data_IF_694140744887
#
_entry.id   IF_694140744887
#
_cell.length_a   1.000
_cell.length_b   1.000
_cell.length_c   1.000
_cell.angle_alpha   90.00
_cell.angle_beta   90.00
_cell.angle_gamma   90.00
#
_symmetry.space_group_name_H-M   'P 1'
#
loop_
_entity.id
_entity.type
_entity.pdbx_description
1 polymer ?
#
# COMPACT_ATOMS: atom_id res chain seq x y z
N UNK A 1 13.84 -34.17 -3.19
CA UNK A 1 14.26 -33.30 -4.27
C UNK A 1 14.08 -32.33 -4.27
N UNK A 2 14.80 -31.06 -4.34
CA UNK A 2 15.05 -29.73 -4.13
C UNK A 2 13.39 -29.08 -5.50
N UNK A 3 13.04 -28.31 -4.34
CA UNK A 3 12.06 -27.54 -5.20
C UNK A 3 12.59 -26.78 -6.34
N UNK A 4 11.73 -26.98 -7.34
CA UNK A 4 12.07 -26.21 -9.28
C UNK A 4 11.58 -24.84 -8.46
N UNK A 5 12.20 -23.93 -9.11
CA UNK A 5 11.93 -22.20 -8.94
C UNK A 5 9.86 -22.13 -9.06
N UNK A 6 9.95 -22.73 -10.18
CA UNK A 6 8.22 -22.91 -10.64
C UNK A 6 7.51 -23.15 -8.94
N UNK A 7 8.07 -24.73 -8.53
CA UNK A 7 7.16 -25.56 -6.91
C UNK A 7 7.18 -23.79 -6.26
N UNK A 8 8.49 -23.16 -6.21
CA UNK A 8 8.61 -22.19 -4.86
C UNK A 8 7.97 -21.43 -4.74
N UNK A 9 7.80 -20.79 -6.24
CA UNK A 9 6.65 -19.60 -6.54
C UNK A 9 4.78 -19.91 -6.78
N UNK A 10 4.93 -20.93 -6.83
CA UNK A 10 3.37 -21.96 -6.39
C UNK A 10 3.38 -21.67 -4.94
N UNK A 11 4.08 -22.34 -4.09
CA UNK A 11 4.10 -22.31 -2.38
C UNK A 11 4.10 -21.03 -1.99
N UNK A 12 4.35 -19.90 -2.33
CA UNK A 12 4.94 -18.23 -2.16
C UNK A 12 3.26 -17.96 -2.30
N UNK A 13 2.88 -18.01 -3.61
CA UNK A 13 1.01 -17.69 -3.86
C UNK A 13 0.31 -18.34 -3.03
N UNK A 14 0.65 -19.59 -2.89
CA UNK A 14 -0.36 -20.12 -1.67
C UNK A 14 -0.31 -19.73 -0.55
N UNK A 15 0.62 -19.62 0.44
CA UNK A 15 0.78 -19.41 1.32
C UNK A 15 0.50 -17.86 1.44
N UNK A 16 0.65 -17.07 0.36
CA UNK A 16 0.33 -15.70 0.79
C UNK A 16 -1.56 -15.64 0.29
N UNK A 17 -1.97 -16.45 -0.05
CA UNK A 17 -3.71 -16.64 -0.06
C UNK A 17 -3.95 -17.19 1.03
N UNK A 18 -3.75 -17.72 1.57
CA UNK A 18 -3.96 -18.11 2.75
C UNK A 18 -4.25 -16.86 3.91
N UNK A 19 -5.38 -16.31 4.05
CA UNK A 19 -5.94 -15.36 4.75
C UNK A 19 -5.54 -15.97 6.38
N UNK A 20 -4.86 -15.78 6.98
CA UNK A 20 -4.42 -15.07 8.93
C UNK A 20 -5.56 -14.45 9.26
N UNK A 21 -6.64 -14.80 9.85
CA UNK A 21 -7.55 -14.20 9.98
C UNK A 21 -6.68 -12.52 11.88
N UNK A 22 -5.21 -12.89 12.00
CA UNK A 22 -5.01 -11.93 13.16
C UNK A 22 -4.35 -10.79 13.07
N UNK A 23 -3.88 -10.54 11.49
CA UNK A 23 -3.02 -9.37 11.13
C UNK A 23 -3.99 -8.43 10.15
N UNK A 24 -3.87 -7.09 11.00
CA UNK A 24 -5.03 -5.98 10.18
C UNK A 24 -5.09 -5.77 8.72
N UNK A 25 -6.14 -5.95 8.48
CA UNK A 25 -6.10 -5.70 6.80
C UNK A 25 -5.84 -4.09 6.58
N UNK A 26 -4.55 -3.96 6.87
CA UNK A 26 -4.35 -2.20 5.82
C UNK A 26 -3.68 -3.18 4.85
N UNK A 27 -4.92 -3.63 4.12
CA UNK A 27 -5.14 -4.04 2.44
C UNK A 27 -3.75 -3.45 1.98
N UNK A 28 -2.93 -4.36 1.40
CA UNK A 28 -2.13 -4.36 0.36
C UNK A 28 -2.94 -4.06 -1.00
N UNK A 29 -3.61 -2.90 -0.83
CA UNK A 29 -4.12 -2.35 -1.89
C UNK A 29 -2.73 -1.93 -2.69
N UNK A 30 -2.38 -2.61 -3.59
CA UNK A 30 -1.40 -2.55 -4.87
C UNK A 30 -2.28 -1.13 -5.55
N UNK A 31 -2.06 -0.41 -5.49
CA UNK A 31 -2.58 0.75 -6.52
C UNK A 31 -1.15 0.16 -7.73
N UNK A 32 -2.08 0.61 -8.62
CA UNK A 32 -1.22 0.80 -10.00
C UNK A 32 -1.05 2.26 -10.26
N UNK A 33 -0.16 3.04 -9.84
CA UNK A 33 -0.18 4.65 -9.75
C UNK A 33 0.99 4.45 -10.92
N UNK A 34 0.22 5.28 -11.63
CA UNK A 34 1.26 5.86 -12.87
C UNK A 34 2.82 6.19 -12.81
N UNK A 35 3.89 5.53 -13.70
CA UNK A 35 5.39 6.41 -13.37
C UNK A 35 5.56 7.22 -13.15
N UNK A 36 4.84 8.17 -13.28
CA UNK A 36 4.77 9.87 -12.87
C UNK A 36 4.48 10.00 -11.24
N UNK A 37 3.51 9.37 -11.14
CA UNK A 37 2.70 9.51 -9.95
C UNK A 37 3.94 9.23 -8.70
N UNK A 38 4.10 7.79 -8.94
CA UNK A 38 4.96 7.10 -8.30
C UNK A 38 6.34 8.12 -8.00
N UNK A 39 7.03 8.60 -8.95
CA UNK A 39 7.89 9.22 -9.07
C UNK A 39 8.01 10.81 -8.07
N UNK A 40 6.21 10.93 -8.20
CA UNK A 40 6.51 12.35 -7.36
C UNK A 40 6.51 11.97 -6.31
N UNK A 41 5.58 10.98 -5.43
CA UNK A 41 5.39 10.70 -4.17
C UNK A 41 7.04 10.12 -4.04
N UNK A 42 7.91 9.77 -4.76
CA UNK A 42 9.33 9.41 -4.41
C UNK A 42 10.02 10.97 -3.91
N UNK A 43 9.85 12.01 -4.76
CA UNK A 43 10.26 13.39 -4.46
C UNK A 43 9.81 13.91 -3.37
N UNK A 44 8.53 14.16 -3.11
CA UNK A 44 8.15 15.15 -1.85
C UNK A 44 8.51 13.83 -0.70
N UNK A 45 8.47 12.66 -0.64
CA UNK A 45 9.07 11.92 0.83
C UNK A 45 10.70 12.50 0.75
N UNK A 46 11.47 12.60 -0.60
CA UNK A 46 12.56 13.14 0.31
C UNK A 46 12.79 14.29 0.15
N UNK A 47 11.87 15.59 -0.48
CA UNK A 47 12.16 16.84 0.26
C UNK A 47 11.45 16.93 1.43
N UNK A 48 10.43 16.26 2.07
CA UNK A 48 9.87 16.05 3.26
C UNK A 48 10.91 15.25 4.81
N UNK A 49 11.79 14.55 4.11
CA UNK A 49 11.98 13.40 5.10
C UNK A 49 10.77 12.64 5.38
N UNK A 50 9.54 12.42 4.95
CA UNK A 50 8.61 11.81 5.34
C UNK A 50 8.64 10.57 5.07
N UNK A 51 8.50 9.67 5.13
CA UNK A 51 7.84 7.94 4.44
C UNK A 51 6.73 8.13 3.11
N UNK A 52 6.88 7.52 2.11
CA UNK A 52 5.72 7.26 1.56
C UNK A 52 5.08 7.04 1.65
N UNK A 53 4.64 6.20 2.87
CA UNK A 53 3.17 6.17 3.48
C UNK A 53 2.93 7.32 4.30
N UNK A 54 3.57 8.03 4.67
CA UNK A 54 2.62 8.98 5.39
C UNK A 54 2.46 10.21 4.32
N UNK A 55 2.99 10.26 3.20
CA UNK A 55 3.26 11.47 2.14
C UNK A 55 1.33 10.85 1.61
N UNK A 56 0.97 9.22 1.51
CA UNK A 56 -0.31 9.00 1.27
C UNK A 56 -0.82 9.23 1.98
N UNK A 57 -0.85 9.06 3.42
CA UNK A 57 -2.03 8.96 4.16
C UNK A 57 -2.38 10.59 4.69
N UNK A 58 -1.17 11.29 4.67
CA UNK A 58 -1.34 13.01 4.37
C UNK A 58 -1.92 13.42 3.67
N UNK A 59 -1.89 12.78 2.36
CA UNK A 59 -2.94 13.31 0.92
C UNK A 59 -4.00 12.74 1.05
N UNK A 60 -4.78 11.74 1.47
CA UNK A 60 -5.77 10.83 1.77
C UNK A 60 -6.58 11.65 2.54
N UNK A 61 -5.85 11.99 4.11
CA UNK A 61 -6.68 13.14 4.74
C UNK A 61 -6.76 14.46 4.58
N UNK A 62 -5.87 15.34 3.76
CA UNK A 62 -6.39 16.56 3.11
C UNK A 62 -7.12 16.57 1.99
N UNK A 63 -7.55 15.66 1.40
CA UNK A 63 -7.95 15.14 0.42
C UNK A 63 -9.98 15.48 1.24
N UNK A 64 -10.00 14.49 2.01
CA UNK A 64 -11.34 13.92 3.09
C UNK A 64 -11.53 15.42 3.79
N UNK A 65 -10.48 15.95 3.96
CA UNK A 65 -11.28 17.51 4.92
C UNK A 65 -11.91 18.84 3.48
N UNK A 66 -11.03 18.31 2.84
CA UNK A 66 -11.62 19.31 1.36
C UNK A 66 -12.83 18.66 1.01
N UNK A 67 -13.34 17.18 0.96
CA UNK A 67 -14.50 16.58 0.76
C UNK A 67 -15.06 16.87 1.56
N UNK A 68 -15.37 17.04 2.79
CA UNK A 68 -16.11 17.52 3.98
C UNK A 68 -16.30 15.49 4.16
N UNK A 69 -15.94 14.52 3.92
CA UNK A 69 -15.58 13.18 4.21
C UNK A 69 -14.91 12.64 5.76
N UNK A 70 -14.58 13.64 6.56
CA UNK A 70 -13.67 13.06 7.22
C UNK A 70 -14.80 11.89 8.35
N UNK A 71 -13.71 11.18 8.89
CA UNK A 71 -14.27 9.92 9.38
C UNK A 71 -14.96 10.72 10.66
N UNK A 72 -16.06 11.76 11.10
CA UNK A 72 -16.76 12.25 12.38
C UNK A 72 -18.24 12.09 11.95
N UNK A 73 -18.94 11.68 10.74
CA UNK A 73 -20.02 12.14 10.77
C UNK A 73 -20.88 10.36 10.46
N UNK A 74 -19.99 9.34 10.94
CA UNK A 74 -20.34 7.96 11.23
C UNK A 74 -20.67 7.37 12.37
#
# INVERSE_FOLDING_TARGET
>A
MPLTNAEKQKLYRERHLSFSESHEPLCRLQAFVQPYTFNNVTRISRASGLTKREVIEKAINDLAERLDCNHGDL
#
